data_IF_120010573640
#
_entry.id   IF_120010573640
#
_cell.length_a   1.000
_cell.length_b   1.000
_cell.length_c   1.000
_cell.angle_alpha   90.00
_cell.angle_beta   90.00
_cell.angle_gamma   90.00
#
_symmetry.space_group_name_H-M   'P 1'
#
loop_
_entity.id
_entity.type
_entity.pdbx_description
1 polymer ?
#
# COMPACT_ATOMS: atom_id res chain seq x y z
N UNK A 1 12.09 7.02 -20.45
CA UNK A 1 11.77 6.79 -19.00
C UNK A 1 10.02 7.51 -18.62
N UNK A 2 9.86 8.50 -18.88
CA UNK A 2 8.59 9.62 -18.87
C UNK A 2 7.68 9.06 -20.31
N UNK A 3 8.37 8.56 -21.10
CA UNK A 3 7.32 8.20 -22.39
C UNK A 3 6.91 7.31 -22.25
N UNK A 4 7.39 6.20 -21.41
CA UNK A 4 7.03 5.15 -21.20
C UNK A 4 5.56 4.62 -20.17
N UNK A 5 5.93 5.80 -19.26
CA UNK A 5 4.99 6.43 -18.21
C UNK A 5 3.75 6.53 -19.05
N UNK A 6 3.41 7.82 -19.78
CA UNK A 6 2.85 8.19 -20.36
C UNK A 6 1.95 7.25 -21.01
N UNK A 7 2.78 6.24 -21.62
CA UNK A 7 2.15 5.11 -22.74
C UNK A 7 1.21 4.32 -21.54
N UNK A 8 1.93 3.96 -20.62
CA UNK A 8 0.90 3.23 -19.69
C UNK A 8 0.02 3.61 -19.35
N UNK A 9 -0.50 5.34 -18.99
CA UNK A 9 -1.39 6.27 -18.25
C UNK A 9 -1.92 6.00 -19.08
N UNK A 10 -2.07 6.50 -20.30
CA UNK A 10 -2.40 6.78 -21.92
C UNK A 10 -3.63 5.26 -21.54
N UNK A 11 -3.35 4.10 -21.17
CA UNK A 11 -4.41 3.02 -21.62
C UNK A 11 -5.70 3.52 -20.60
N UNK A 12 -5.27 3.94 -19.39
CA UNK A 12 -6.24 4.36 -18.14
C UNK A 12 -6.63 5.42 -18.35
N UNK A 13 -6.60 6.04 -19.16
CA UNK A 13 -6.71 7.39 -19.41
C UNK A 13 -8.06 8.25 -18.40
N UNK A 14 -9.39 7.50 -19.34
CA UNK A 14 -10.87 7.98 -19.46
C UNK A 14 -10.90 7.09 -17.69
N UNK A 15 -11.03 6.10 -17.28
CA UNK A 15 -10.99 5.56 -16.01
C UNK A 15 -10.53 6.77 -15.30
N UNK A 16 -9.07 7.03 -15.15
CA UNK A 16 -8.24 7.74 -14.08
C UNK A 16 -9.11 9.32 -14.03
N UNK A 17 -9.53 9.64 -15.36
CA UNK A 17 -10.54 11.06 -15.15
C UNK A 17 -12.11 10.76 -14.56
N UNK A 18 -12.48 9.41 -14.38
CA UNK A 18 -13.63 9.61 -13.74
C UNK A 18 -13.30 8.83 -12.49
N UNK A 19 -11.96 8.88 -12.18
CA UNK A 19 -11.63 8.30 -10.46
C UNK A 19 -12.03 9.62 -9.62
N UNK A 20 -12.06 9.31 -8.33
CA UNK A 20 -11.24 10.59 -7.69
C UNK A 20 -9.95 11.34 -6.55
N UNK A 21 -9.11 10.44 -7.88
CA UNK A 21 -7.45 10.59 -7.60
C UNK A 21 -7.12 11.38 -8.57
N UNK A 22 -6.24 12.60 -8.69
CA UNK A 22 -5.58 13.14 -9.79
C UNK A 22 -4.18 11.76 -9.90
N UNK A 23 -3.90 12.17 -11.02
CA UNK A 23 -2.54 11.43 -11.85
C UNK A 23 -1.67 11.13 -10.91
N UNK A 24 -1.04 12.20 -10.22
CA UNK A 24 -0.49 12.09 -9.23
C UNK A 24 -0.59 11.42 -8.09
N UNK A 25 -1.95 11.81 -7.29
CA UNK A 25 -2.10 11.10 -6.49
C UNK A 25 -2.31 9.59 -6.73
N UNK A 26 -2.59 8.91 -8.08
CA UNK A 26 -2.65 7.68 -8.45
C UNK A 26 -1.49 7.21 -8.36
N UNK A 27 -0.43 7.94 -8.97
CA UNK A 27 0.72 7.41 -9.14
C UNK A 27 1.60 7.28 -7.67
N UNK A 28 1.24 8.11 -6.78
CA UNK A 28 1.83 8.04 -5.41
C UNK A 28 0.76 6.37 -5.16
N UNK A 29 -0.14 6.08 -4.90
CA UNK A 29 -0.77 4.82 -4.50
C UNK A 29 -0.20 3.67 -4.94
N UNK A 30 -0.34 3.77 -6.75
CA UNK A 30 0.39 2.52 -7.11
C UNK A 30 1.73 2.38 -6.81
N UNK A 31 3.12 3.09 -6.38
CA UNK A 31 4.09 3.24 -5.82
C UNK A 31 4.30 2.46 -4.46
N UNK A 32 3.35 2.82 -3.68
CA UNK A 32 3.12 1.74 -2.76
C UNK A 32 2.78 0.31 -2.83
N UNK A 33 1.39 0.16 -3.58
CA UNK A 33 1.00 -0.82 -3.66
C UNK A 33 2.21 -1.80 -5.00
N UNK A 34 3.07 -1.21 -5.59
CA UNK A 34 4.13 -1.47 -6.15
C UNK A 34 5.10 -2.45 -5.01
N UNK A 35 5.42 -1.83 -3.73
CA UNK A 35 6.36 -2.42 -2.79
C UNK A 35 5.69 -2.97 -1.72
N UNK A 36 4.50 -3.48 -1.76
CA UNK A 36 3.15 -3.66 -0.23
C UNK A 36 2.95 -4.91 -1.19
N UNK A 37 2.38 -5.14 -1.98
CA UNK A 37 1.61 -6.59 -2.27
C UNK A 37 3.23 -7.67 -2.85
N UNK A 38 3.31 -8.68 -2.08
CA UNK A 38 4.26 -9.47 -2.62
C UNK A 38 4.06 -10.52 -4.08
N UNK A 39 2.47 -10.36 -4.73
CA UNK A 39 2.70 -11.06 -6.08
C UNK A 39 1.43 -10.11 -6.56
N UNK A 40 1.52 -10.19 -7.87
CA UNK A 40 1.12 -9.12 -8.87
C UNK A 40 -0.54 -9.85 -8.47
N UNK A 41 -1.11 -10.69 -8.41
CA UNK A 41 -2.50 -11.31 -7.87
C UNK A 41 -2.88 -10.61 -6.75
N UNK A 42 -2.22 -10.27 -5.93
CA UNK A 42 -2.68 -9.29 -4.87
C UNK A 42 -2.90 -7.75 -4.42
N UNK A 43 -2.42 -7.17 -5.45
CA UNK A 43 -2.11 -6.24 -5.50
C UNK A 43 -3.76 -5.11 -5.93
N UNK A 44 -4.29 -5.83 -6.57
CA UNK A 44 -5.92 -5.55 -6.33
C UNK A 44 -6.68 -5.12 -5.16
N UNK A 45 -6.40 -6.32 -4.29
CA UNK A 45 -6.38 -6.75 -2.92
C UNK A 45 -6.39 -5.56 -1.73
N UNK A 46 -4.52 -5.13 -1.89
CA UNK A 46 -4.06 -4.41 -1.04
C UNK A 46 -4.25 -2.77 -1.32
N UNK A 47 -4.82 -2.85 -3.09
CA UNK A 47 -5.12 -1.61 -3.40
C UNK A 47 -6.42 -0.82 -2.76
N UNK A 48 -7.34 -2.17 -2.94
CA UNK A 48 -8.81 -1.75 -2.24
C UNK A 48 -8.60 -1.64 -0.61
N UNK A 49 -7.52 -2.38 0.14
CA UNK A 49 -7.48 -2.04 1.53
C UNK A 49 -7.19 -0.24 1.32
N UNK A 50 -6.14 -0.19 0.87
CA UNK A 50 -5.77 1.07 0.62
C UNK A 50 -6.67 2.92 0.31
N UNK A 51 -7.35 1.89 -0.85
CA UNK A 51 -8.38 2.82 -1.51
C UNK A 51 -9.05 3.18 0.07
N UNK A 52 -9.79 1.95 0.64
CA UNK A 52 -10.94 2.51 2.29
C UNK A 52 -10.37 3.11 3.15
N UNK A 53 -8.86 3.20 3.44
CA UNK A 53 -8.47 4.08 4.28
C UNK A 53 -8.53 5.45 3.59
N UNK A 54 -7.83 5.69 2.30
CA UNK A 54 -7.66 7.01 1.69
C UNK A 54 -9.08 7.84 2.14
N UNK A 55 -10.46 7.16 1.25
CA UNK A 55 -11.91 7.30 1.41
C UNK A 55 -12.36 8.04 2.75
N UNK A 56 -11.36 6.83 3.79
CA UNK A 56 -12.64 7.44 5.55
C UNK A 56 -11.41 8.29 6.07
N UNK A 57 -10.42 8.94 5.44
CA UNK A 57 -9.03 9.58 5.64
C UNK A 57 -8.79 8.73 7.29
N UNK A 58 -8.47 7.59 7.43
CA UNK A 58 -7.45 6.96 8.07
C UNK A 58 -5.50 7.36 7.30
N UNK A 59 -4.67 7.06 8.30
CA UNK A 59 -3.59 6.64 7.93
C UNK A 59 -3.22 5.66 7.19
N UNK A 60 -2.58 5.76 5.88
CA UNK A 60 -2.27 4.53 5.25
C UNK A 60 -1.62 3.23 6.07
N UNK A 61 -1.01 3.58 6.76
CA UNK A 61 -0.14 2.78 7.78
C UNK A 61 0.85 1.59 7.45
N UNK A 62 2.19 2.07 5.92
CA UNK A 62 2.58 0.99 5.43
C UNK A 62 3.77 1.64 5.70
N UNK A 63 4.92 0.38 5.85
CA UNK A 63 5.97 0.52 6.37
C UNK A 63 7.17 0.93 5.15
N UNK A 64 6.86 0.43 4.08
CA UNK A 64 7.76 0.87 3.12
C UNK A 64 7.54 2.54 2.94
N UNK A 65 6.71 3.43 3.30
CA UNK A 65 6.47 4.94 3.01
C UNK A 65 7.24 5.26 4.32
N UNK A 66 7.63 4.41 5.26
CA UNK A 66 8.33 4.87 6.54
C UNK A 66 10.17 4.60 5.68
N UNK A 67 10.44 3.62 5.48
CA UNK A 67 11.94 3.30 4.72
C UNK A 67 11.93 4.35 3.75
N UNK A 68 11.25 4.62 3.21
CA UNK A 68 11.66 5.72 1.86
C UNK A 68 11.26 7.11 2.50
N UNK A 69 11.13 7.62 3.92
CA UNK A 69 10.90 8.74 4.28
C UNK A 69 12.20 8.67 5.20
N UNK A 70 13.03 8.16 5.55
CA UNK A 70 14.13 7.09 6.40
C UNK A 70 15.79 7.38 5.77
N UNK A 71 15.32 7.21 4.20
CA UNK A 71 16.49 6.82 2.93
C UNK A 71 16.99 5.32 3.93
N UNK A 72 16.05 4.35 4.59
CA UNK A 72 16.49 3.27 4.49
C UNK A 72 16.42 2.02 3.53
N UNK A 73 17.21 1.62 2.86
CA UNK A 73 17.53 1.18 1.71
C UNK A 73 17.68 -0.59 1.84
N UNK A 74 17.61 -1.01 3.27
CA UNK A 74 17.02 -2.38 3.53
C UNK A 74 15.53 -2.60 4.43
N UNK A 75 14.94 -3.69 3.67
CA UNK A 75 14.03 -3.76 4.31
C UNK A 75 13.77 -4.81 4.83
N UNK A 76 14.51 -5.60 5.67
CA UNK A 76 14.73 -6.66 6.60
C UNK A 76 15.21 -5.87 7.68
N UNK A 77 15.75 -4.50 8.33
CA UNK A 77 15.60 -3.57 9.02
C UNK A 77 14.25 -3.38 9.95
N UNK A 78 14.33 -4.05 11.21
CA UNK A 78 13.23 -3.50 11.87
C UNK A 78 13.04 -2.08 12.28
N UNK A 79 12.06 -2.12 12.32
CA UNK A 79 11.52 -0.31 12.45
C UNK A 79 11.29 0.29 13.86
N UNK A 80 11.96 0.43 14.82
CA UNK A 80 11.45 1.32 15.62
C UNK A 80 10.50 2.17 15.95
N UNK A 81 9.94 1.75 17.07
CA UNK A 81 8.86 2.67 17.44
C UNK A 81 8.84 4.20 17.26
N UNK A 82 9.80 4.68 17.32
CA UNK A 82 10.66 6.34 17.09
C UNK A 82 10.55 6.77 15.73
N UNK A 83 11.13 5.38 14.98
CA UNK A 83 10.86 5.97 13.38
C UNK A 83 9.71 5.68 12.90
N UNK A 84 8.62 4.88 13.18
CA UNK A 84 7.71 4.64 13.08
C UNK A 84 6.60 6.05 13.37
N UNK A 85 7.04 6.58 14.51
CA UNK A 85 6.28 7.33 15.11
C UNK A 85 7.26 9.08 13.78
N UNK A 86 8.14 8.87 13.55
CA UNK A 86 8.76 9.85 12.85
C UNK A 86 7.86 11.30 12.20
N UNK A 87 7.48 12.10 12.37
CA UNK A 87 6.93 13.11 11.60
C UNK A 87 7.93 13.67 10.08
N UNK A 88 7.16 12.52 9.36
CA UNK A 88 7.64 13.10 7.77
C UNK A 88 6.93 13.36 7.06
N UNK A 89 6.53 13.77 5.40
CA UNK A 89 5.61 13.79 4.52
C UNK A 89 5.15 12.73 3.84
N UNK A 90 6.28 11.41 3.69
CA UNK A 90 6.11 10.49 3.41
C UNK A 90 6.17 9.17 4.46
N UNK A 91 5.97 9.84 5.54
CA UNK A 91 5.78 8.91 6.47
C UNK A 91 3.97 8.29 6.91
N UNK A 92 3.87 7.30 6.43
CA UNK A 92 2.52 7.09 6.97
C UNK A 92 1.83 6.09 7.90
N UNK A 93 3.01 5.89 8.54
CA UNK A 93 2.62 5.03 9.89
C UNK A 93 2.66 6.37 11.04
N UNK A 94 3.23 7.40 10.56
CA UNK A 94 3.29 8.53 11.29
C UNK A 94 1.91 9.54 11.78
N UNK A 95 1.23 9.93 12.84
CA UNK A 95 -0.03 10.34 13.13
C UNK A 95 -0.10 11.68 12.83
N UNK A 96 1.11 12.40 11.70
CA UNK A 96 1.20 13.84 11.50
C UNK A 96 0.11 14.14 10.41
N UNK A 97 -0.30 13.34 9.55
CA UNK A 97 -1.36 13.37 8.33
C UNK A 97 -1.71 11.88 8.01
N UNK A 98 -3.06 12.13 7.20
CA UNK A 98 -3.70 11.12 6.90
C UNK A 98 -3.91 10.69 5.58
N UNK A 99 -3.89 9.77 4.66
CA UNK A 99 -4.20 9.52 3.47
C UNK A 99 -2.75 9.13 2.79
N UNK A 100 -2.84 9.83 1.46
CA UNK A 100 -1.78 10.14 0.94
C UNK A 100 -0.23 10.92 0.89
N UNK A 101 0.95 10.21 1.08
CA UNK A 101 2.19 10.84 0.93
C UNK A 101 1.94 11.79 -0.20
N UNK A 102 3.13 12.84 0.36
CA UNK A 102 2.93 13.97 -0.66
C UNK A 102 3.52 13.55 -2.02
N UNK A 103 4.39 12.07 -2.57
CA UNK A 103 4.33 11.74 -3.71
C UNK A 103 4.51 10.66 -4.05
N UNK A 104 4.83 9.71 -5.10
CA UNK A 104 5.62 7.90 -4.96
C UNK A 104 6.68 8.28 -4.20
N UNK A 105 6.60 7.13 -3.79
CA UNK A 105 8.20 6.22 -3.30
C UNK A 105 8.94 5.25 -3.96
N UNK A 106 8.16 4.96 -4.51
CA UNK A 106 8.91 4.21 -6.53
C UNK A 106 8.24 4.70 -7.80
N UNK A 107 8.85 4.07 -8.58
CA UNK A 107 7.96 3.65 -10.42
C UNK A 107 7.57 2.64 -10.08
N UNK A 108 5.95 2.85 -10.11
CA UNK A 108 4.91 1.63 -10.23
C UNK A 108 5.18 0.83 -11.88
N UNK A 109 5.11 -0.45 -12.09
CA UNK A 109 4.68 -0.95 -12.49
C UNK A 109 3.17 -0.82 -13.38
N UNK A 110 2.89 -1.21 -14.60
CA UNK A 110 1.53 -1.46 -15.06
C UNK A 110 1.15 -2.12 -14.48
N UNK A 111 0.83 -3.36 -13.76
CA UNK A 111 0.10 -3.91 -13.02
C UNK A 111 -0.50 -3.43 -11.62
N UNK A 112 0.89 -2.70 -11.15
CA UNK A 112 0.44 -1.79 -9.54
C UNK A 112 -0.30 -0.63 -10.14
N UNK A 113 -0.32 0.09 -11.65
CA UNK A 113 -1.16 1.12 -11.84
C UNK A 113 -2.29 0.65 -12.19
N UNK A 114 -2.42 -0.19 -13.00
CA UNK A 114 -4.04 -1.11 -13.14
C UNK A 114 -4.65 -1.48 -11.82
N UNK A 115 -4.20 -2.14 -10.87
CA UNK A 115 -4.54 -2.05 -9.63
C UNK A 115 -5.11 -1.56 -8.96
N UNK A 116 -4.53 -0.17 -8.97
CA UNK A 116 -4.84 1.08 -8.51
C UNK A 116 -5.97 1.91 -9.06
N UNK A 117 -6.20 2.02 -10.35
CA UNK A 117 -6.82 1.73 -11.19
C UNK A 117 -8.58 1.16 -10.81
N UNK A 118 -8.10 -0.04 -11.02
CA UNK A 118 -9.42 -1.01 -10.53
C UNK A 118 -9.34 -1.53 -9.52
N UNK A 119 -9.04 -1.17 -7.73
CA UNK A 119 -8.88 -1.69 -6.85
C UNK A 119 -9.86 -2.77 -6.72
N UNK A 120 -9.34 -4.06 -5.82
CA UNK A 120 -10.42 -4.59 -5.75
C UNK A 120 -11.53 -4.34 -4.76
N UNK A 121 -13.04 -4.35 -4.84
CA UNK A 121 -14.09 -3.87 -4.13
C UNK A 121 -14.13 -4.64 -2.95
N UNK A 122 -13.87 -3.97 -2.01
CA UNK A 122 -13.48 -4.96 -0.14
C UNK A 122 -13.95 -4.15 0.73
N UNK A 123 -14.32 -4.61 1.78
CA UNK A 123 -14.70 -3.42 2.67
C UNK A 123 -13.72 -3.49 4.01
N UNK A 124 -12.75 -4.45 3.66
CA UNK A 124 -11.22 -4.51 4.13
C UNK A 124 -10.81 -3.33 4.45
N UNK A 125 -9.90 -3.09 5.63
CA UNK A 125 -9.25 -2.44 6.07
C UNK A 125 -7.61 -2.69 6.50
N UNK A 126 -7.44 -3.94 6.65
CA UNK A 126 -6.57 -4.66 7.20
C UNK A 126 -5.78 -5.48 6.21
N UNK A 127 -4.51 -5.70 5.98
CA UNK A 127 -4.05 -7.02 4.96
C UNK A 127 -2.55 -7.50 5.85
N UNK A 128 -2.28 -8.52 5.79
CA UNK A 128 -1.22 -9.62 6.21
C UNK A 128 -1.08 -10.81 5.09
N UNK A 129 -0.07 -11.01 5.07
CA UNK A 129 0.66 -11.92 3.98
C UNK A 129 0.95 -12.92 4.91
N UNK A 130 1.42 -14.56 4.20
CA UNK A 130 1.59 -15.29 4.89
C UNK A 130 2.94 -15.41 3.97
N UNK A 131 3.57 -16.70 4.67
CA UNK A 131 5.22 -17.11 4.29
C UNK A 131 5.26 -17.54 3.02
N UNK A 132 4.15 -17.43 2.42
CA UNK A 132 4.03 -18.27 0.90
C UNK A 132 3.57 -17.34 0.10
N UNK A 133 3.20 -16.18 0.60
CA UNK A 133 2.89 -14.27 0.18
C UNK A 133 1.64 -14.42 -0.51
N UNK A 134 0.41 -15.40 0.17
CA UNK A 134 -1.10 -15.19 -0.09
C UNK A 134 -1.26 -14.43 1.01
N UNK A 135 -1.93 -13.46 0.50
CA UNK A 135 -2.65 -12.10 1.58
C UNK A 135 -4.20 -12.61 2.11
N UNK A 136 -4.26 -12.16 3.24
CA UNK A 136 -5.33 -11.85 3.74
C UNK A 136 -6.07 -10.46 4.17
N UNK A 137 -6.90 -10.11 4.14
CA UNK A 137 -8.24 -9.21 4.11
C UNK A 137 -8.89 -9.17 5.74
N UNK A 138 -8.85 -8.20 6.56
CA UNK A 138 -9.61 -7.96 7.46
C UNK A 138 -10.52 -7.07 7.79
N UNK A 139 -11.53 -7.27 8.27
CA UNK A 139 -11.92 -5.42 8.36
C UNK A 139 -12.11 -4.97 9.81
N UNK A 140 -11.63 -5.41 10.81
CA UNK A 140 -11.43 -5.26 12.07
C UNK A 140 -10.32 -5.48 12.37
N UNK A 141 -9.62 -4.77 13.27
CA UNK A 141 -8.18 -5.19 13.97
C UNK A 141 -8.12 -6.56 14.61
N UNK A 142 -9.46 -7.13 15.56
CA UNK A 142 -9.70 -8.30 15.87
C UNK A 142 -9.40 -9.18 15.02
N UNK A 143 -9.82 -9.06 13.94
CA UNK A 143 -10.05 -10.38 12.82
C UNK A 143 -8.60 -9.86 12.62
N UNK A 144 -7.80 -8.97 11.92
CA UNK A 144 -6.76 -9.16 11.50
C UNK A 144 -5.51 -9.76 12.93
N UNK A 145 -5.88 -8.95 14.18
CA UNK A 145 -4.66 -10.37 14.95
C UNK A 145 -4.90 -11.40 14.80
N UNK A 146 -6.44 -11.99 15.01
CA UNK A 146 -7.08 -13.05 15.13
C UNK A 146 -6.24 -14.44 13.76
N UNK A 147 -6.29 -14.02 12.42
CA UNK A 147 -5.42 -14.21 11.20
C UNK A 147 -3.61 -14.29 11.57
N UNK A 148 -3.11 -12.76 12.23
CA UNK A 148 -1.86 -13.00 12.14
C UNK A 148 -1.56 -14.41 13.59
N UNK A 149 -2.43 -14.57 14.36
CA UNK A 149 -2.27 -15.03 15.65
C UNK A 149 -2.49 -16.67 15.18
N UNK A 150 -3.05 -17.23 14.05
CA UNK A 150 -3.23 -18.17 13.65
C UNK A 150 -2.13 -18.57 12.55
N UNK A 151 -1.54 -17.76 11.96
CA UNK A 151 -0.65 -17.91 10.89
C UNK A 151 0.93 -17.76 11.93
N UNK A 152 0.68 -17.19 12.80
CA UNK A 152 1.86 -17.58 13.97
C UNK A 152 2.42 -19.29 14.39
N UNK A 153 0.87 -19.38 14.67
CA UNK A 153 0.65 -21.09 15.37
C UNK A 153 1.11 -22.11 14.49
N UNK A 154 0.70 -21.46 12.89
CA UNK A 154 0.72 -22.73 11.69
C UNK A 154 2.36 -22.50 11.53
N UNK A 155 3.31 -21.83 12.33
CA UNK A 155 4.22 -21.38 11.48
C UNK A 155 4.47 -20.80 10.59
N UNK A 156 3.94 -20.20 9.80
CA UNK A 156 3.56 -19.53 8.11
C UNK A 156 3.68 -17.71 8.14
N UNK A 157 4.11 -17.53 9.59
CA UNK A 157 4.63 -15.96 10.09
C UNK A 157 6.07 -15.55 9.43
N UNK A 158 5.77 -14.47 8.52
CA UNK A 158 7.34 -14.38 7.96
C UNK A 158 7.57 -12.81 8.39
N UNK A 159 7.27 -11.92 8.62
CA UNK A 159 7.08 -10.54 8.77
C UNK A 159 8.06 -10.53 10.18
#
# INVERSE_FOLDING_TARGET
MLDKMNDELSKYKEDIEKSNYSVHELLTLASIVELEAGNASDRGDVAGVFNNRVKNNWTLGSDVTTYYALKIDDFTYSLTNTELATCNKYNTRSTCFNGLPIGPISNPGDESIKATVYPTDTKAYYFVADCGGKTYLSSTYNEHNNVINKLKRENNWCQ
#
